data_IF_115408550446
#
_entry.id   IF_115408550446
#
_cell.length_a   1.000
_cell.length_b   1.000
_cell.length_c   1.000
_cell.angle_alpha   90.00
_cell.angle_beta   90.00
_cell.angle_gamma   90.00
#
_symmetry.space_group_name_H-M   'P 1'
#
loop_
_entity.id
_entity.type
_entity.pdbx_description
1 polymer ?
#
# COMPACT_ATOMS: atom_id res chain seq x y z
N UNK A 1 -45.01 -11.86 17.75
CA UNK A 1 -44.30 -11.67 17.02
C UNK A 1 -43.08 -10.91 17.55
N UNK A 2 -42.28 -11.84 16.96
CA UNK A 2 -40.84 -11.24 16.96
C UNK A 2 -39.60 -11.98 15.88
N UNK A 3 -39.29 -10.84 15.00
CA UNK A 3 -37.90 -10.55 14.40
C UNK A 3 -37.31 -9.72 14.63
N UNK A 4 -36.39 -9.77 16.03
CA UNK A 4 -35.09 -8.97 16.04
C UNK A 4 -34.10 -9.21 15.23
N UNK A 5 -33.82 -8.38 13.67
CA UNK A 5 -33.03 -9.49 12.46
C UNK A 5 -31.30 -9.40 13.33
N UNK A 6 -31.04 -10.03 13.76
CA UNK A 6 -29.17 -9.90 14.50
C UNK A 6 -28.65 -9.81 12.85
N UNK A 7 -28.46 -8.79 12.07
CA UNK A 7 -27.63 -7.85 11.32
C UNK A 7 -26.88 -7.00 12.05
N UNK A 8 -25.35 -7.54 12.18
CA UNK A 8 -24.46 -6.37 12.31
C UNK A 8 -23.33 -6.26 13.30
N UNK A 9 -23.26 -7.14 13.65
CA UNK A 9 -21.68 -7.60 14.57
C UNK A 9 -20.33 -7.85 14.28
N UNK A 10 -20.12 -7.47 12.57
CA UNK A 10 -18.63 -7.78 12.16
C UNK A 10 -18.02 -6.39 12.68
N UNK A 11 -16.70 -6.45 13.59
CA UNK A 11 -16.35 -5.11 14.07
C UNK A 11 -15.96 -4.58 12.75
N UNK A 12 -16.83 -3.04 13.22
CA UNK A 12 -16.23 -2.19 11.93
C UNK A 12 -14.53 -2.35 11.58
N UNK A 13 -13.60 -2.23 10.77
CA UNK A 13 -12.58 -2.13 10.82
C UNK A 13 -11.87 -0.82 11.09
N UNK A 14 -11.35 -0.52 12.13
CA UNK A 14 -10.74 0.88 12.64
C UNK A 14 -10.33 1.54 11.07
N UNK A 15 -10.89 3.05 11.28
CA UNK A 15 -11.08 3.56 10.22
C UNK A 15 -9.55 3.93 9.73
N UNK A 16 -9.40 3.47 8.48
CA UNK A 16 -7.82 3.59 8.37
C UNK A 16 -8.16 4.54 6.55
N UNK A 17 -7.04 5.18 5.70
CA UNK A 17 -6.90 5.57 4.80
C UNK A 17 -6.84 4.47 3.59
N UNK A 18 -7.46 4.70 2.41
CA UNK A 18 -7.59 3.36 1.15
C UNK A 18 -6.73 4.16 0.19
N UNK A 19 -5.97 3.11 -0.22
CA UNK A 19 -5.07 3.82 -1.67
C UNK A 19 -5.94 3.88 -2.74
N UNK A 20 -5.83 4.98 -3.29
CA UNK A 20 -6.78 4.93 -4.60
C UNK A 20 -6.52 4.80 -5.88
N UNK A 21 -5.06 4.99 -5.81
CA UNK A 21 -4.11 5.42 -7.22
C UNK A 21 -2.38 4.65 -6.42
N UNK A 22 -1.74 4.02 -7.36
CA UNK A 22 -0.48 3.46 -7.47
C UNK A 22 -0.10 3.59 -8.66
N UNK A 23 0.40 5.25 -8.85
CA UNK A 23 0.72 5.49 -10.70
C UNK A 23 2.60 5.88 -10.11
N UNK A 24 3.13 5.38 -11.94
CA UNK A 24 4.41 5.46 -11.45
C UNK A 24 4.76 6.76 -12.32
N UNK A 25 5.55 7.50 -11.67
CA UNK A 25 5.77 8.54 -11.96
C UNK A 25 7.39 8.86 -12.74
N UNK A 26 8.29 7.83 -12.68
CA UNK A 26 9.77 7.76 -12.91
C UNK A 26 9.77 6.48 -13.03
N UNK A 27 11.06 5.75 -13.96
CA UNK A 27 11.49 4.46 -14.04
C UNK A 27 11.07 3.45 -12.63
N UNK A 28 11.77 4.66 -11.09
CA UNK A 28 12.00 3.70 -10.25
C UNK A 28 10.97 4.71 -8.92
N UNK A 29 10.07 5.00 -9.63
CA UNK A 29 8.97 5.82 -9.04
C UNK A 29 7.75 5.80 -8.66
N UNK A 30 7.03 5.32 -7.92
CA UNK A 30 5.77 5.54 -7.52
C UNK A 30 5.10 6.52 -6.96
N UNK A 31 3.63 7.68 -7.28
CA UNK A 31 3.33 7.99 -6.78
C UNK A 31 2.23 7.26 -5.89
N UNK A 32 2.08 7.14 -4.47
CA UNK A 32 0.48 6.63 -3.67
C UNK A 32 -0.49 7.68 -3.22
N UNK A 33 -1.60 7.68 -3.69
CA UNK A 33 -2.54 8.63 -3.38
C UNK A 33 -3.38 8.05 -2.38
N UNK A 34 -3.91 8.44 -1.45
CA UNK A 34 -4.89 7.90 -0.34
C UNK A 34 -5.93 8.67 -0.40
N UNK A 35 -6.95 8.16 -0.44
CA UNK A 35 -8.26 8.30 0.54
C UNK A 35 -8.28 9.80 1.42
N UNK A 36 -7.68 9.86 2.39
CA UNK A 36 -8.04 10.29 3.60
C UNK A 36 -6.29 10.29 3.93
N UNK A 37 -6.03 11.40 4.80
CA UNK A 37 -4.65 11.60 5.51
C UNK A 37 -4.30 10.87 6.32
N UNK A 38 -2.99 9.86 6.06
CA UNK A 38 -2.27 9.15 6.32
C UNK A 38 -1.40 9.29 7.82
N UNK A 39 -1.11 8.84 8.78
CA UNK A 39 -0.10 8.98 9.57
C UNK A 39 1.40 8.72 9.25
N UNK A 40 1.70 10.27 9.30
CA UNK A 40 3.69 10.14 8.34
C UNK A 40 4.08 8.98 8.77
N UNK A 41 4.14 8.44 9.98
CA UNK A 41 5.22 7.62 10.29
C UNK A 41 5.67 5.98 9.96
N UNK A 42 3.39 5.79 10.25
CA UNK A 42 2.49 4.35 9.34
C UNK A 42 2.93 4.60 7.81
N UNK A 43 2.89 5.45 6.86
CA UNK A 43 3.21 5.94 5.97
C UNK A 43 4.29 5.98 4.93
N UNK A 44 5.12 6.34 5.87
CA UNK A 44 6.44 6.28 5.60
C UNK A 44 7.56 5.46 5.71
N UNK A 45 6.77 4.53 6.65
CA UNK A 45 7.51 3.11 6.89
C UNK A 45 7.76 1.90 5.74
N UNK A 46 8.33 2.01 5.06
CA UNK A 46 8.26 0.71 3.65
C UNK A 46 8.26 -0.43 4.21
N UNK A 47 8.96 -1.04 5.32
CA UNK A 47 8.19 -2.11 5.44
C UNK A 47 6.83 -2.08 6.43
N UNK A 48 5.55 -1.41 5.99
CA UNK A 48 4.70 -1.60 5.58
C UNK A 48 3.55 -1.96 4.55
N UNK A 49 4.42 -2.02 3.20
CA UNK A 49 4.33 -1.88 1.89
C UNK A 49 4.77 -3.43 1.26
N UNK A 50 4.49 -4.04 0.24
CA UNK A 50 4.67 -5.15 -0.50
C UNK A 50 4.30 -4.48 -1.78
N UNK A 51 5.34 -5.01 -3.09
CA UNK A 51 5.22 -5.00 -4.31
C UNK A 51 4.88 -6.31 -4.81
N UNK A 52 4.18 -6.91 -5.59
CA UNK A 52 3.60 -8.52 -5.66
C UNK A 52 3.75 -8.33 -7.36
N UNK A 53 4.45 -8.79 -8.14
CA UNK A 53 4.40 -9.08 -8.97
C UNK A 53 4.29 -10.78 -10.04
N UNK A 54 4.19 -10.89 -11.20
CA UNK A 54 4.38 -12.33 -11.88
C UNK A 54 5.71 -12.11 -11.87
N UNK A 55 7.19 -11.82 -12.02
CA UNK A 55 8.11 -11.92 -11.93
C UNK A 55 9.09 -12.00 -10.57
N UNK A 56 9.98 -12.15 -10.20
CA UNK A 56 10.41 -11.95 -8.91
C UNK A 56 12.18 -11.52 -8.85
N UNK A 57 12.17 -10.64 -10.08
CA UNK A 57 12.79 -9.52 -10.43
C UNK A 57 12.60 -8.00 -9.91
N UNK A 58 13.38 -7.23 -10.10
CA UNK A 58 13.02 -5.82 -9.78
C UNK A 58 12.75 -5.29 -8.84
N UNK A 59 11.75 -4.35 -8.71
CA UNK A 59 10.89 -3.75 -7.63
C UNK A 59 10.17 -4.83 -6.60
N UNK A 60 9.88 -5.79 -7.40
CA UNK A 60 8.83 -6.93 -6.50
C UNK A 60 9.82 -7.41 -4.86
N UNK A 61 9.17 -6.97 -4.23
CA UNK A 61 9.05 -7.92 -3.59
C UNK A 61 8.71 -9.01 -2.97
N UNK A 62 7.86 -9.49 -3.47
CA UNK A 62 6.64 -11.07 -3.31
C UNK A 62 6.17 -11.19 -4.70
N UNK A 63 6.38 -12.90 -4.61
CA UNK A 63 5.62 -13.42 -5.97
C UNK A 63 3.90 -13.43 -5.99
N UNK A 64 3.50 -13.52 -7.15
CA UNK A 64 1.97 -13.39 -7.37
C UNK A 64 1.20 -14.59 -6.37
N UNK A 65 1.55 -15.19 -5.54
CA UNK A 65 0.90 -16.46 -5.26
C UNK A 65 1.68 -16.19 -3.65
N UNK A 66 2.21 -15.76 -3.42
CA UNK A 66 2.92 -16.04 -2.20
C UNK A 66 2.27 -14.93 -1.34
N UNK A 67 2.04 -15.46 0.09
CA UNK A 67 1.41 -14.70 1.18
C UNK A 67 2.42 -13.55 1.97
N UNK A 68 1.54 -12.48 2.44
CA UNK A 68 2.36 -11.23 2.82
C UNK A 68 2.75 -11.39 4.23
N UNK A 69 4.16 -11.86 4.45
CA UNK A 69 4.66 -11.46 5.48
C UNK A 69 5.53 -10.83 5.99
N UNK A 70 6.66 -10.56 7.17
CA UNK A 70 7.28 -9.50 7.18
C UNK A 70 8.75 -9.93 6.55
N UNK A 71 9.48 -10.84 6.30
CA UNK A 71 10.31 -11.38 5.58
C UNK A 71 10.05 -10.83 3.87
N UNK A 72 8.87 -10.82 3.53
CA UNK A 72 8.94 -10.08 2.48
C UNK A 72 8.47 -9.03 1.96
N UNK A 73 8.07 -8.02 3.33
CA UNK A 73 7.81 -6.40 2.91
C UNK A 73 8.93 -6.15 2.07
N UNK A 74 8.65 -4.66 1.63
CA UNK A 74 9.57 -3.73 1.26
C UNK A 74 11.00 -3.44 2.28
N UNK A 75 11.80 -3.84 2.07
CA UNK A 75 13.23 -3.38 3.07
C UNK A 75 13.72 -2.20 2.99
N UNK A 76 13.86 -1.48 4.17
CA UNK A 76 14.85 -0.32 3.84
C UNK A 76 15.86 0.07 2.87
N UNK A 77 16.67 -0.98 2.44
CA UNK A 77 17.72 -1.38 2.10
C UNK A 77 17.17 -0.94 0.63
N UNK A 78 15.90 -1.50 -0.11
CA UNK A 78 15.13 -1.33 -1.50
C UNK A 78 14.34 -0.39 -1.73
N UNK A 79 14.34 0.48 -0.84
CA UNK A 79 13.13 1.85 -0.72
C UNK A 79 13.01 2.85 0.16
N UNK A 80 12.81 3.95 -0.11
CA UNK A 80 11.91 4.84 0.41
C UNK A 80 11.08 5.49 0.17
N UNK A 81 10.24 5.86 1.09
CA UNK A 81 9.17 6.56 1.36
C UNK A 81 9.01 8.10 1.83
N UNK A 82 8.48 8.77 0.96
CA UNK A 82 8.61 10.56 1.61
C UNK A 82 7.11 11.46 1.24
N UNK A 83 6.82 11.73 1.85
CA UNK A 83 5.68 12.77 1.58
C UNK A 83 5.93 13.69 -0.05
N UNK A 84 4.90 13.15 -0.53
CA UNK A 84 4.40 14.19 -1.49
C UNK A 84 4.44 15.91 -1.92
N UNK A 85 3.83 15.95 -0.79
CA UNK A 85 3.50 17.36 -0.33
C UNK A 85 2.67 17.63 0.61
N UNK A 86 2.38 18.38 1.45
CA UNK A 86 1.75 18.76 2.92
C UNK A 86 0.29 18.26 3.03
N UNK A 87 -0.19 17.42 2.10
CA UNK A 87 -1.82 16.86 2.02
C UNK A 87 -1.92 16.01 3.45
N UNK A 88 -1.03 15.00 3.52
CA UNK A 88 -0.53 14.03 4.18
C UNK A 88 -1.33 12.42 3.73
N UNK A 89 -1.97 12.97 2.40
CA UNK A 89 -2.54 12.35 1.72
C UNK A 89 -1.72 11.16 0.56
N UNK A 90 -0.60 12.18 0.03
CA UNK A 90 0.57 11.74 -1.10
C UNK A 90 1.57 11.17 -0.46
N UNK A 91 2.10 10.26 -0.99
CA UNK A 91 3.61 9.99 -0.60
C UNK A 91 4.24 9.48 -2.06
N UNK A 92 5.41 9.54 -1.90
CA UNK A 92 6.33 8.85 -3.26
C UNK A 92 7.37 8.04 -2.82
N UNK A 93 6.97 6.69 -3.39
CA UNK A 93 8.16 5.00 -3.11
C UNK A 93 9.14 5.64 -4.32
N UNK A 94 10.09 5.85 -3.64
CA UNK A 94 11.34 5.64 -4.45
C UNK A 94 12.25 4.32 -4.37
N UNK A 95 12.18 3.17 -5.26
CA UNK A 95 13.22 2.32 -5.50
C UNK A 95 14.34 2.59 -5.67
N UNK A 96 15.23 1.52 -5.23
CA UNK A 96 16.93 1.66 -5.60
C UNK A 96 17.32 1.08 -6.67
N UNK A 97 16.29 0.47 -7.39
CA UNK A 97 16.64 -0.57 -8.83
C UNK A 97 15.41 0.10 -9.89
N UNK A 98 14.75 0.31 -10.78
CA UNK A 98 13.99 0.65 -12.16
C UNK A 98 12.90 -0.47 -12.00
N UNK A 99 11.56 -0.62 -11.84
CA UNK A 99 11.02 -1.37 -12.23
C UNK A 99 11.22 -1.63 -13.72
N UNK A 100 10.66 -2.49 -14.02
CA UNK A 100 10.96 -3.37 -15.58
C UNK A 100 9.70 -3.03 -16.57
N UNK A 101 10.29 -2.97 -17.89
CA UNK A 101 9.24 -2.22 -18.67
C UNK A 101 8.36 -3.98 -19.30
N UNK A 102 7.28 -3.46 -19.05
CA UNK A 102 6.21 -4.54 -19.81
C UNK A 102 5.82 -5.12 -17.91
N UNK A 103 6.44 -5.21 -17.12
CA UNK A 103 6.10 -6.06 -15.94
C UNK A 103 4.42 -5.75 -14.86
N UNK A 104 3.77 -6.10 -14.74
CA UNK A 104 2.67 -6.20 -14.10
C UNK A 104 3.07 -6.18 -12.66
N UNK A 105 2.85 -5.06 -11.87
CA UNK A 105 3.08 -4.72 -10.55
C UNK A 105 1.44 -4.29 -9.84
N UNK A 106 1.33 -4.88 -8.05
CA UNK A 106 0.29 -4.49 -7.45
C UNK A 106 1.09 -4.30 -6.53
N UNK A 107 1.15 -2.78 -5.57
CA UNK A 107 1.41 -2.37 -4.31
C UNK A 107 0.23 -2.50 -3.53
N UNK A 108 0.98 -3.15 -2.46
CA UNK A 108 0.17 -3.77 -0.97
C UNK A 108 0.45 -2.71 0.18
N UNK A 109 -0.04 -1.22 0.14
CA UNK A 109 -0.12 -0.94 1.44
C UNK A 109 -0.63 -1.81 2.34
N UNK A 110 -0.27 -2.17 3.56
CA UNK A 110 -0.75 -2.38 5.07
C UNK A 110 -0.23 -1.62 5.75
N UNK A 111 -0.91 -1.58 7.18
CA UNK A 111 -0.96 -1.04 8.39
C UNK A 111 -0.78 0.34 8.34
N UNK A 112 -1.20 1.28 7.70
CA UNK A 112 -1.11 2.95 7.63
C UNK A 112 -2.00 3.05 8.15
N UNK A 113 -2.05 3.71 8.93
CA UNK A 113 -2.78 4.33 10.07
C UNK A 113 -3.31 5.60 9.52
N UNK A 114 -5.14 6.37 9.75
CA UNK A 114 -5.47 7.40 9.87
C UNK A 114 -4.19 8.82 10.57
N UNK A 115 -4.30 9.51 9.96
CA UNK A 115 -3.56 11.10 10.89
C UNK A 115 -3.94 10.70 12.41
N UNK A 116 -2.90 10.88 13.49
CA UNK A 116 -3.29 10.76 14.29
C UNK A 116 -3.64 9.30 14.99
N UNK A 117 -3.78 8.77 14.84
CA UNK A 117 -3.70 7.18 14.81
C UNK A 117 -2.59 5.98 15.12
N UNK A 118 -3.30 4.97 15.75
CA UNK A 118 -2.47 4.05 15.31
C UNK A 118 -2.98 2.72 15.78
N UNK A 119 -2.23 1.37 15.56
CA UNK A 119 -2.43 0.07 15.68
C UNK A 119 -3.37 -0.23 14.79
N UNK A 120 -3.55 0.18 13.98
CA UNK A 120 -4.29 -0.65 12.22
C UNK A 120 -3.15 -1.54 12.03
N UNK A 121 -4.36 -3.09 11.47
CA UNK A 121 -3.09 -3.79 11.54
C UNK A 121 -4.08 -4.88 9.79
N UNK A 122 -4.11 -4.08 9.45
CA UNK A 122 -5.07 -4.63 7.78
C UNK A 122 -4.72 -4.22 6.58
N UNK A 123 -4.96 -4.19 5.61
CA UNK A 123 -4.91 -3.70 4.42
C UNK A 123 -5.57 -2.41 4.11
N UNK A 124 -4.54 -1.50 3.32
CA UNK A 124 -5.29 -0.28 3.19
C UNK A 124 -5.00 -0.06 1.73
N UNK A 125 -5.60 -1.16 1.02
CA UNK A 125 -6.19 -1.47 -0.26
C UNK A 125 -7.73 -2.08 -0.85
N UNK A 126 -8.21 -2.19 -1.30
CA UNK A 126 -9.56 -2.51 -1.42
C UNK A 126 -10.28 -3.18 -2.83
N UNK A 127 -11.35 -3.45 -3.01
CA UNK A 127 -11.98 -3.53 -4.61
C UNK A 127 -11.34 -2.30 -5.70
N UNK A 128 -11.92 -1.24 -5.18
CA UNK A 128 -11.83 -0.08 -5.79
C UNK A 128 -10.54 0.62 -5.92
N UNK A 129 -9.19 0.23 -5.13
CA UNK A 129 -7.98 0.57 -5.06
C UNK A 129 -7.45 0.41 -6.69
N UNK A 130 -6.64 1.37 -7.28
CA UNK A 130 -6.16 0.81 -8.53
C UNK A 130 -4.59 1.16 -8.06
N UNK A 131 -4.31 0.12 -7.48
CA UNK A 131 -2.76 -0.36 -6.67
C UNK A 131 -2.08 -0.93 -7.33
N UNK A 132 -2.70 -1.21 -9.27
CA UNK A 132 -1.92 -1.90 -10.31
C UNK A 132 -0.90 -1.27 -11.40
N UNK A 133 0.02 -1.04 -11.72
CA UNK A 133 0.33 -0.50 -12.78
C UNK A 133 1.31 -1.46 -14.17
N UNK A 134 1.38 -0.81 -15.20
CA UNK A 134 2.18 -1.65 -15.79
C UNK A 134 3.98 -0.82 -15.60
N UNK A 135 4.72 -1.61 -15.30
CA UNK A 135 6.31 -0.75 -15.79
C UNK A 135 6.47 -0.29 -17.16
N UNK A 136 6.95 1.36 -16.79
CA UNK A 136 7.14 2.20 -18.20
C UNK A 136 8.77 1.61 -18.39
#
# INVERSE_FOLDING_TARGET
MFFHTDRQMMPTMPPHPILLEARQVASNQILLTYDKRADIASATNVSNYWIRSNMAVGIASVGMKDALTAENAIRPDMAMITPADNSMMRFTLTFRVNAMSGVMYTVLPCFVNLEGMTGYRGENWGPFSKNMFIGM
#
